data_IF_267387149677
#
_entry.id   IF_267387149677
#
_cell.length_a   1.000
_cell.length_b   1.000
_cell.length_c   1.000
_cell.angle_alpha   90.00
_cell.angle_beta   90.00
_cell.angle_gamma   90.00
#
_symmetry.space_group_name_H-M   'P 1'
#
loop_
_entity.id
_entity.type
_entity.pdbx_description
1 polymer ?
#
# COMPACT_ATOMS: atom_id res chain seq x y z
N UNK A 1 -30.32 -24.46 -35.54
CA UNK A 1 -29.32 -23.53 -34.15
C UNK A 1 -28.28 -23.04 -34.58
N UNK A 2 -27.65 -21.86 -35.44
CA UNK A 2 -26.60 -22.15 -35.82
C UNK A 2 -25.93 -21.50 -34.36
N UNK A 3 -24.71 -21.91 -33.94
CA UNK A 3 -23.94 -21.21 -33.24
C UNK A 3 -22.91 -19.94 -34.01
N UNK A 4 -23.23 -18.94 -33.87
CA UNK A 4 -22.90 -17.60 -34.24
C UNK A 4 -21.41 -17.32 -34.37
N UNK A 5 -20.66 -18.31 -33.69
CA UNK A 5 -19.19 -17.60 -33.54
C UNK A 5 -18.29 -19.07 -33.82
N UNK A 6 -17.58 -18.92 -34.79
CA UNK A 6 -16.94 -20.07 -35.77
C UNK A 6 -15.60 -19.99 -35.29
N UNK A 7 -14.66 -18.90 -34.44
CA UNK A 7 -13.27 -18.95 -34.02
C UNK A 7 -13.33 -17.95 -32.65
N UNK A 8 -12.29 -17.83 -32.24
CA UNK A 8 -12.14 -17.06 -31.14
C UNK A 8 -11.79 -15.74 -31.24
N UNK A 9 -11.49 -15.43 -32.58
CA UNK A 9 -10.83 -13.64 -32.97
C UNK A 9 -11.87 -13.17 -33.57
N UNK A 10 -13.18 -13.82 -33.83
CA UNK A 10 -14.47 -13.46 -34.35
C UNK A 10 -15.29 -13.01 -32.98
N UNK A 11 -15.20 -13.98 -31.59
CA UNK A 11 -16.06 -13.72 -30.40
C UNK A 11 -14.78 -12.65 -30.03
N UNK A 12 -13.82 -12.25 -30.10
CA UNK A 12 -12.83 -11.06 -29.82
C UNK A 12 -12.91 -9.82 -30.89
N UNK A 13 -13.57 -10.10 -31.57
CA UNK A 13 -13.25 -9.25 -32.46
C UNK A 13 -14.90 -8.36 -33.04
N UNK A 14 -16.36 -9.19 -32.34
CA UNK A 14 -17.40 -8.90 -32.21
C UNK A 14 -18.13 -7.76 -33.28
N UNK A 15 -17.48 -8.33 -34.65
CA UNK A 15 -18.05 -6.85 -35.47
C UNK A 15 -17.32 -5.61 -35.91
N UNK A 16 -16.27 -6.03 -35.34
CA UNK A 16 -15.20 -4.70 -35.02
C UNK A 16 -15.49 -3.63 -33.68
N UNK A 17 -16.03 -4.05 -32.86
CA UNK A 17 -16.68 -3.25 -31.60
C UNK A 17 -15.83 -4.12 -30.34
N UNK A 18 -15.26 -5.33 -30.29
CA UNK A 18 -13.86 -6.45 -29.74
C UNK A 18 -13.06 -5.53 -28.74
N UNK A 19 -12.03 -4.42 -29.75
CA UNK A 19 -11.35 -3.52 -29.30
C UNK A 19 -11.73 -2.71 -28.28
N UNK A 20 -12.74 -1.89 -27.84
CA UNK A 20 -13.54 -1.26 -27.01
C UNK A 20 -13.99 -1.81 -26.12
N UNK A 21 -14.25 -2.69 -25.98
CA UNK A 21 -14.88 -3.77 -24.68
C UNK A 21 -13.56 -4.28 -24.16
N UNK A 22 -12.34 -4.81 -24.34
CA UNK A 22 -11.58 -5.51 -23.67
C UNK A 22 -10.61 -3.50 -23.40
N UNK A 23 -10.74 -2.78 -24.29
CA UNK A 23 -10.20 -2.01 -23.06
C UNK A 23 -11.12 -1.13 -21.89
N UNK A 24 -11.98 -1.39 -22.21
CA UNK A 24 -13.04 -0.72 -21.33
C UNK A 24 -12.81 -1.65 -19.85
N UNK A 25 -12.52 -3.07 -19.98
CA UNK A 25 -12.25 -4.07 -18.88
C UNK A 25 -10.75 -3.89 -18.66
N UNK A 26 -10.34 -2.95 -19.57
CA UNK A 26 -8.85 -3.04 -19.20
C UNK A 26 -8.27 -1.82 -18.33
N UNK A 27 -9.13 -1.16 -18.48
CA UNK A 27 -9.09 0.39 -17.76
C UNK A 27 -9.90 0.12 -16.14
N UNK A 28 -11.11 -0.52 -16.34
CA UNK A 28 -11.98 -1.11 -14.81
C UNK A 28 -10.66 -2.36 -14.01
N UNK A 29 -9.86 -3.40 -14.83
CA UNK A 29 -8.96 -3.73 -13.89
C UNK A 29 -8.25 -2.70 -13.68
N UNK A 30 -7.60 -1.92 -14.30
CA UNK A 30 -6.83 -1.33 -14.08
C UNK A 30 -6.99 -0.42 -12.60
N UNK A 31 -8.22 0.07 -12.93
CA UNK A 31 -9.10 1.34 -11.87
C UNK A 31 -8.85 0.32 -10.42
N UNK A 32 -9.45 -0.90 -10.81
CA UNK A 32 -9.44 -2.14 -9.62
C UNK A 32 -8.15 -2.35 -8.86
N UNK A 33 -7.32 -2.86 -9.39
CA UNK A 33 -5.45 -3.06 -9.40
C UNK A 33 -4.88 -1.80 -8.42
N UNK A 34 -5.15 -0.45 -9.15
CA UNK A 34 -4.44 0.56 -8.29
C UNK A 34 -5.62 1.26 -7.49
N UNK A 35 -6.94 0.64 -7.03
CA UNK A 35 -7.83 0.78 -5.62
C UNK A 35 -7.14 -0.12 -4.93
N UNK A 36 -6.47 -1.39 -4.41
CA UNK A 36 -5.91 -2.25 -4.04
C UNK A 36 -4.30 -2.08 -4.21
N UNK A 37 -3.61 -1.51 -4.85
CA UNK A 37 -1.92 -1.10 -4.41
C UNK A 37 -1.92 0.46 -3.54
N UNK A 38 -2.91 0.74 -4.24
CA UNK A 38 -2.61 2.56 -3.32
C UNK A 38 -2.70 2.34 -2.08
N UNK A 39 -3.47 1.75 -1.00
CA UNK A 39 -3.59 1.40 0.25
C UNK A 39 -2.21 0.30 0.76
N UNK A 40 -2.24 -0.24 -0.04
CA UNK A 40 -0.89 -1.45 0.53
C UNK A 40 0.46 -0.72 0.49
N UNK A 41 0.44 0.08 -0.32
CA UNK A 41 2.20 0.97 -0.75
C UNK A 41 1.77 1.88 0.25
N UNK A 42 0.75 2.92 0.34
CA UNK A 42 0.18 3.48 1.99
C UNK A 42 0.39 2.68 3.15
N UNK A 43 0.25 1.95 3.27
CA UNK A 43 -0.06 0.59 4.87
C UNK A 43 1.55 0.81 5.06
N UNK A 44 2.51 0.44 3.86
CA UNK A 44 4.03 0.53 4.02
C UNK A 44 4.87 1.69 4.46
N UNK A 45 4.09 2.63 3.86
CA UNK A 45 5.32 3.86 4.02
C UNK A 45 3.97 4.14 5.77
N UNK A 46 3.35 4.14 6.38
CA UNK A 46 2.70 4.18 7.65
C UNK A 46 3.47 3.40 8.98
N UNK A 47 4.01 2.06 8.16
CA UNK A 47 4.69 1.23 9.35
C UNK A 47 5.90 1.50 9.65
N UNK A 48 6.79 2.50 8.40
CA UNK A 48 7.93 2.71 8.93
C UNK A 48 8.04 4.51 9.92
N UNK A 49 7.06 5.07 9.35
CA UNK A 49 6.78 6.12 10.82
C UNK A 49 6.44 5.90 11.97
N UNK A 50 5.63 4.62 12.30
CA UNK A 50 5.73 4.15 13.35
C UNK A 50 6.88 3.76 13.97
N UNK A 51 7.93 3.05 13.43
CA UNK A 51 9.29 2.08 13.86
C UNK A 51 10.11 3.35 14.40
N UNK A 52 9.76 4.21 13.54
CA UNK A 52 10.85 5.46 13.63
C UNK A 52 10.14 6.44 15.21
N UNK A 53 9.11 7.26 15.59
CA UNK A 53 8.70 7.14 17.01
C UNK A 53 9.10 6.27 18.22
N UNK A 54 8.63 4.99 17.67
CA UNK A 54 9.03 4.20 19.22
C UNK A 54 10.33 4.32 19.51
N UNK A 55 11.64 4.25 18.70
CA UNK A 55 13.19 4.70 18.75
C UNK A 55 13.04 5.55 19.51
N UNK A 56 12.46 6.94 19.04
CA UNK A 56 12.77 8.34 19.45
C UNK A 56 12.32 8.09 20.87
N UNK A 57 10.94 7.85 21.21
CA UNK A 57 10.24 7.73 22.80
C UNK A 57 11.27 7.08 23.66
N UNK A 58 11.97 5.79 23.27
CA UNK A 58 12.71 5.15 24.13
C UNK A 58 14.25 5.23 23.99
N UNK A 59 14.87 6.13 23.27
CA UNK A 59 15.74 7.20 23.57
C UNK A 59 15.87 8.51 24.60
N UNK A 60 14.73 8.87 24.98
CA UNK A 60 14.11 10.05 25.15
C UNK A 60 14.30 9.46 26.47
N UNK A 61 13.26 8.55 26.87
CA UNK A 61 13.35 7.77 27.92
C UNK A 61 14.32 7.61 28.99
N UNK A 62 15.24 6.79 28.13
CA UNK A 62 17.10 6.31 28.63
C UNK A 62 17.65 7.64 29.19
N UNK A 63 17.79 8.65 28.08
CA UNK A 63 18.51 9.72 29.03
C UNK A 63 17.56 10.28 29.80
N UNK A 64 16.48 10.58 30.04
CA UNK A 64 15.65 11.09 30.94
C UNK A 64 15.96 10.41 32.40
N UNK A 65 15.70 8.95 32.14
CA UNK A 65 16.07 8.22 33.29
C UNK A 65 17.57 8.46 33.70
N UNK A 66 18.67 8.73 32.77
CA UNK A 66 19.94 8.72 32.95
C UNK A 66 20.34 10.28 33.72
N UNK A 67 19.74 10.98 33.17
CA UNK A 67 19.81 12.28 33.81
C UNK A 67 18.99 12.25 35.60
N UNK A 68 17.74 11.71 35.82
CA UNK A 68 17.64 11.77 36.60
C UNK A 68 18.44 10.44 37.75
N UNK A 69 18.90 9.71 37.54
CA UNK A 69 19.95 8.96 38.19
C UNK A 69 21.31 9.71 38.46
N UNK A 70 21.61 10.92 37.40
CA UNK A 70 22.65 11.42 38.04
C UNK A 70 22.14 12.55 39.09
N UNK A 71 21.31 12.96 38.93
CA UNK A 71 20.71 14.36 39.54
C UNK A 71 20.13 13.69 41.16
N UNK A 72 20.09 12.58 41.17
CA UNK A 72 19.69 11.72 42.33
C UNK A 72 21.05 11.84 43.23
N UNK A 73 22.23 11.18 42.60
CA UNK A 73 23.73 10.94 42.76
C UNK A 73 24.29 12.27 43.54
N UNK A 74 24.19 13.43 42.51
CA UNK A 74 25.00 14.69 42.91
C UNK A 74 23.55 15.22 44.25
N UNK A 75 22.96 15.39 44.52
CA UNK A 75 21.86 15.45 45.55
C UNK A 75 21.94 14.77 47.02
N UNK A 76 22.75 13.72 46.87
CA UNK A 76 23.10 12.96 47.72
C UNK A 76 24.58 12.81 48.50
N UNK A 77 25.61 13.93 48.02
CA UNK A 77 26.36 14.02 48.31
C UNK A 77 27.14 15.80 48.57
#
# INVERSE_FOLDING_TARGET
>A
MQFQFDDFASFLAMNGHGPYVWFSYGVTIAVLVALVLVPLLRQRKMREQFQRQIRQEEARRRAGAERNAKSAAVAAE
#
